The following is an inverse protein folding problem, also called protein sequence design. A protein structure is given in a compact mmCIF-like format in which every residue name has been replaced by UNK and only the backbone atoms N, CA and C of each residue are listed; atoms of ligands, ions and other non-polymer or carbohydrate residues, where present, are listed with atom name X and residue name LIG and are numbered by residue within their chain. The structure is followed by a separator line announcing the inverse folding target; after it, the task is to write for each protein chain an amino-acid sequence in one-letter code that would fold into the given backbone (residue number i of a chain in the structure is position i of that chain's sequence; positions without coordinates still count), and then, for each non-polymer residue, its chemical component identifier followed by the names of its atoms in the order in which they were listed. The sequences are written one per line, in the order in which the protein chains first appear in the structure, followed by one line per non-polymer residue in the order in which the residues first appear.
data_IF_391533716646
#
_entry.id   IF_391533716646
#
_cell.length_a   1.000
_cell.length_b   1.000
_cell.length_c   1.000
_cell.angle_alpha   90.00
_cell.angle_beta   90.00
_cell.angle_gamma   90.00
#
_symmetry.space_group_name_H-M   'P 1'
#
loop_
_entity.id
_entity.type
_entity.pdbx_description
1 polymer ?
#
# COMPACT_ATOMS: atom_id res chain seq x y z
N UNK A 1 -34.65 23.02 54.80
CA UNK A 1 -34.64 22.69 53.34
C UNK A 1 -33.40 22.72 52.50
N UNK A 2 -33.13 21.63 52.41
CA UNK A 2 -31.84 21.13 51.86
C UNK A 2 -32.06 20.20 50.74
N UNK A 3 -32.28 20.90 49.34
CA UNK A 3 -32.47 19.88 48.14
C UNK A 3 -31.25 19.29 47.54
N UNK A 4 -31.57 17.97 47.85
CA UNK A 4 -30.35 17.08 47.04
C UNK A 4 -30.28 17.10 45.70
N UNK A 5 -29.27 17.36 44.93
CA UNK A 5 -29.19 17.35 43.95
C UNK A 5 -28.07 16.01 43.39
N UNK A 6 -28.77 15.18 42.82
CA UNK A 6 -29.01 14.21 42.48
C UNK A 6 -27.80 14.11 41.26
N UNK A 7 -26.74 13.62 41.29
CA UNK A 7 -25.85 13.27 39.77
C UNK A 7 -26.04 12.24 39.13
N UNK A 8 -26.36 12.15 38.31
CA UNK A 8 -27.00 11.57 37.32
C UNK A 8 -25.26 10.62 36.56
N UNK A 9 -25.74 9.43 36.83
CA UNK A 9 -24.47 8.33 36.44
C UNK A 9 -25.03 8.47 35.07
N UNK A 10 -23.85 9.44 34.05
CA UNK A 10 -23.39 8.85 32.98
C UNK A 10 -23.27 7.27 32.63
N UNK A 11 -24.78 6.81 31.86
CA UNK A 11 -24.24 5.54 32.12
C UNK A 11 -23.83 5.52 30.81
N UNK A 12 -22.11 5.56 30.37
CA UNK A 12 -21.50 4.94 29.20
C UNK A 12 -21.91 3.78 28.49
N UNK A 13 -22.96 4.17 27.72
CA UNK A 13 -23.57 3.30 26.80
C UNK A 13 -22.18 2.92 26.24
N UNK A 14 -21.77 1.29 26.86
CA UNK A 14 -20.34 0.36 26.04
C UNK A 14 -21.22 -0.39 24.54
N UNK A 15 -20.89 0.92 23.85
CA UNK A 15 -21.15 0.07 22.37
C UNK A 15 -20.86 -1.41 22.31
N UNK A 16 -21.38 -2.21 21.98
CA UNK A 16 -20.68 -3.57 22.00
C UNK A 16 -19.80 -3.95 20.61
N UNK A 17 -18.52 -4.69 20.88
CA UNK A 17 -17.60 -4.83 20.12
C UNK A 17 -18.33 -5.27 18.85
N UNK A 18 -18.01 -4.38 17.68
CA UNK A 18 -18.56 -4.66 16.00
C UNK A 18 -17.46 -5.50 15.37
N UNK A 19 -18.08 -6.30 14.46
CA UNK A 19 -17.38 -7.22 13.28
C UNK A 19 -17.06 -6.55 11.98
N UNK A 20 -15.48 -5.66 11.46
CA UNK A 20 -16.24 -5.09 9.82
C UNK A 20 -15.40 -6.02 9.23
N UNK A 21 -15.98 -6.10 8.31
CA UNK A 21 -15.09 -6.74 7.36
C UNK A 21 -14.71 -6.04 6.06
N UNK A 22 -13.25 -6.60 5.44
CA UNK A 22 -12.85 -5.95 4.27
C UNK A 22 -12.29 -6.96 3.38
N UNK A 23 -12.67 -6.56 2.41
CA UNK A 23 -12.57 -7.37 0.88
C UNK A 23 -12.31 -6.15 -0.14
N UNK A 24 -10.83 -7.01 -1.39
CA UNK A 24 -10.18 -6.54 -2.15
C UNK A 24 -10.07 -7.64 -3.39
N UNK A 25 -10.35 -6.86 -4.48
CA UNK A 25 -10.17 -7.74 -5.37
C UNK A 25 -9.65 -6.95 -6.36
N UNK A 26 -8.21 -7.79 -7.49
CA UNK A 26 -7.60 -7.19 -8.57
C UNK A 26 -8.58 -6.62 -9.82
N UNK A 27 -9.46 -8.27 -10.32
CA UNK A 27 -10.40 -8.14 -11.41
C UNK A 27 -11.39 -9.23 -11.05
N UNK A 28 -12.36 -8.91 -11.55
CA UNK A 28 -13.84 -9.71 -11.79
C UNK A 28 -14.50 -9.82 -10.54
N UNK A 29 -15.91 -9.78 -10.71
CA UNK A 29 -16.56 -9.28 -10.07
C UNK A 29 -17.16 -10.50 -9.26
N UNK A 30 -16.50 -11.95 -9.41
CA UNK A 30 -16.71 -13.62 -9.13
C UNK A 30 -16.23 -13.29 -7.57
N UNK A 31 -14.52 -13.12 -7.92
CA UNK A 31 -14.03 -13.01 -6.52
C UNK A 31 -13.90 -12.02 -5.37
N UNK A 32 -14.96 -11.01 -5.79
CA UNK A 32 -15.20 -10.19 -4.91
C UNK A 32 -17.05 -10.43 -4.13
N UNK A 33 -17.64 -11.13 -4.64
CA UNK A 33 -18.86 -11.48 -3.98
C UNK A 33 -18.85 -12.95 -3.12
N UNK A 34 -17.67 -13.51 -3.19
CA UNK A 34 -17.20 -14.65 -2.56
C UNK A 34 -16.57 -13.75 -1.57
N UNK A 35 -15.83 -13.81 -1.77
CA UNK A 35 -14.84 -12.33 -0.47
C UNK A 35 -15.92 -12.05 0.31
N UNK A 36 -16.71 -11.38 0.17
CA UNK A 36 -18.01 -10.96 0.83
C UNK A 36 -18.96 -11.87 1.50
N UNK A 37 -19.37 -12.24 0.89
CA UNK A 37 -20.42 -13.51 1.34
C UNK A 37 -19.77 -14.19 2.30
N UNK A 38 -18.31 -14.60 2.16
CA UNK A 38 -17.50 -15.56 3.81
C UNK A 38 -16.92 -14.38 4.72
N UNK A 39 -16.92 -13.01 4.31
CA UNK A 39 -17.24 -12.08 5.27
C UNK A 39 -18.19 -11.92 6.33
N UNK A 40 -19.50 -12.06 5.38
CA UNK A 40 -20.91 -12.04 6.13
C UNK A 40 -20.90 -13.05 6.50
N UNK A 41 -20.70 -14.59 6.32
CA UNK A 41 -21.09 -15.62 6.78
C UNK A 41 -20.05 -15.78 8.33
N UNK A 42 -19.09 -14.76 8.48
CA UNK A 42 -18.11 -15.14 9.61
C UNK A 42 -18.60 -13.87 10.25
N UNK A 43 -19.85 -13.56 10.25
CA UNK A 43 -20.57 -12.66 11.08
C UNK A 43 -19.59 -11.42 11.42
N UNK A 44 -19.50 -10.66 10.12
CA UNK A 44 -19.13 -9.01 10.03
C UNK A 44 -20.43 -8.11 9.73
N UNK A 45 -20.54 -7.45 11.03
CA UNK A 45 -22.00 -6.62 10.86
C UNK A 45 -21.63 -5.45 9.84
N UNK A 46 -20.35 -5.07 9.21
CA UNK A 46 -20.13 -4.19 7.93
C UNK A 46 -19.33 -4.83 6.84
N UNK A 47 -19.22 -4.59 5.75
CA UNK A 47 -18.60 -5.12 5.02
C UNK A 47 -18.53 -4.23 3.96
N UNK A 48 -16.84 -3.82 3.90
CA UNK A 48 -16.14 -2.74 2.78
C UNK A 48 -15.50 -3.69 2.03
N UNK A 49 -15.94 -2.79 0.71
CA UNK A 49 -15.36 -3.74 -0.65
C UNK A 49 -14.95 -3.17 -1.59
N UNK A 50 -13.69 -3.68 -2.43
CA UNK A 50 -12.99 -2.50 -3.52
C UNK A 50 -12.42 -3.44 -4.45
N UNK A 51 -12.22 -2.81 -5.81
CA UNK A 51 -11.64 -3.45 -7.07
C UNK A 51 -10.64 -2.23 -7.21
N UNK A 52 -9.48 -3.35 -6.55
CA UNK A 52 -8.67 -2.10 -6.78
C UNK A 52 -7.01 -3.63 -7.13
N UNK A 53 -6.39 -2.71 -7.84
CA UNK A 53 -4.74 -3.93 -7.97
C UNK A 53 -4.16 -3.84 -6.78
N UNK A 54 -3.25 -4.77 -6.72
CA UNK A 54 -2.59 -5.11 -5.46
C UNK A 54 -1.32 -3.92 -5.72
N UNK A 55 -1.03 -3.28 -6.58
CA UNK A 55 -0.19 -2.15 -7.10
C UNK A 55 -0.44 -0.98 -6.96
N UNK A 56 -1.87 -0.50 -6.46
CA UNK A 56 -2.67 0.55 -5.94
C UNK A 56 -1.83 1.49 -5.18
N UNK A 57 -1.96 2.84 -4.81
CA UNK A 57 -1.29 3.54 -3.68
C UNK A 57 -2.78 3.62 -2.89
N UNK A 58 -1.99 3.65 -1.86
CA UNK A 58 -3.19 4.14 -0.23
C UNK A 58 -3.89 4.86 -0.42
N UNK A 59 -3.89 6.02 -1.03
CA UNK A 59 -4.53 7.03 -1.86
C UNK A 59 -5.78 6.64 -2.56
N UNK A 60 -5.92 5.07 -3.19
CA UNK A 60 -6.82 4.65 -4.13
C UNK A 60 -6.94 3.89 -3.48
N UNK A 61 -7.41 3.61 -2.31
CA UNK A 61 -7.86 2.58 -1.14
C UNK A 61 -9.27 3.07 -0.56
N UNK A 62 -10.22 3.76 -0.79
CA UNK A 62 -11.19 4.53 -0.40
C UNK A 62 -11.92 3.60 0.45
N UNK A 63 -12.59 2.38 0.29
CA UNK A 63 -13.23 1.90 1.16
C UNK A 63 -11.94 1.00 2.19
N UNK A 64 -10.79 0.95 2.28
CA UNK A 64 -9.84 0.61 3.33
C UNK A 64 -10.10 1.91 3.91
N UNK A 65 -10.12 2.89 3.87
CA UNK A 65 -9.61 4.44 5.01
C UNK A 65 -10.95 4.22 5.34
N UNK A 66 -12.11 4.15 4.88
CA UNK A 66 -13.64 3.99 5.27
C UNK A 66 -13.73 2.96 6.13
N UNK A 67 -13.53 1.49 6.11
CA UNK A 67 -13.14 0.42 6.99
C UNK A 67 -12.66 1.22 8.47
N UNK A 68 -11.41 1.25 7.76
CA UNK A 68 -10.23 1.68 8.91
C UNK A 68 -10.81 2.90 10.12
N UNK A 69 -11.49 4.28 9.54
CA UNK A 69 -11.83 5.20 10.43
C UNK A 69 -13.64 4.66 11.04
N UNK A 70 -14.02 3.81 10.61
CA UNK A 70 -15.12 3.54 11.26
C UNK A 70 -15.01 2.70 12.67
N UNK A 71 -13.78 1.79 12.66
CA UNK A 71 -13.34 1.44 13.88
C UNK A 71 -12.88 2.08 15.05
N UNK A 72 -13.53 1.31 16.26
CA UNK A 72 -13.13 2.03 17.55
C UNK A 72 -12.88 0.67 18.16
N UNK A 73 -12.68 1.05 19.35
CA UNK A 73 -11.59 0.50 20.60
C UNK A 73 -12.44 -0.65 20.85
N UNK A 74 -12.13 -1.77 20.70
CA UNK A 74 -12.80 -3.25 21.33
C UNK A 74 -13.00 -3.84 20.12
N UNK A 75 -13.12 -3.13 18.85
CA UNK A 75 -14.26 -3.36 17.23
C UNK A 75 -12.96 -4.31 16.74
N UNK A 76 -13.51 -5.61 15.88
CA UNK A 76 -12.77 -6.08 15.39
C UNK A 76 -12.85 -5.87 13.46
N UNK A 77 -11.73 -6.38 13.00
CA UNK A 77 -11.12 -6.04 11.44
C UNK A 77 -11.28 -7.03 10.61
N UNK A 78 -12.30 -7.34 10.31
CA UNK A 78 -11.90 -8.47 9.35
C UNK A 78 -11.72 -8.87 8.15
N UNK A 79 -10.70 -9.65 7.90
CA UNK A 79 -10.35 -9.77 6.17
C UNK A 79 -10.05 -11.71 5.89
N UNK A 80 -9.48 -11.35 4.71
CA UNK A 80 -9.86 -13.04 4.26
C UNK A 80 -8.71 -13.44 4.44
N UNK A 81 -7.31 -11.95 4.24
CA UNK A 81 -5.74 -12.36 4.09
C UNK A 81 -5.09 -11.87 4.22
N UNK A 82 -4.05 -11.55 5.18
CA UNK A 82 -3.46 -10.17 5.75
C UNK A 82 -2.93 -9.57 4.26
N UNK A 83 -2.35 -10.15 3.36
CA UNK A 83 -2.11 -9.61 2.31
C UNK A 83 -3.62 -8.46 1.60
N UNK A 84 -4.35 -8.47 1.83
CA UNK A 84 -5.36 -7.19 1.20
C UNK A 84 -5.07 -6.10 2.18
N UNK A 85 -4.63 -6.06 3.68
CA UNK A 85 -4.40 -4.94 4.61
C UNK A 85 -2.93 -4.09 3.57
N UNK A 86 -2.56 -4.29 2.77
CA UNK A 86 -0.90 -4.18 2.11
C UNK A 86 -0.65 -4.37 0.96
N UNK A 87 0.36 -3.56 0.41
CA UNK A 87 1.19 -3.99 -0.93
C UNK A 87 2.25 -4.54 -0.28
N UNK A 88 2.79 -4.04 0.76
CA UNK A 88 4.28 -5.35 0.98
C UNK A 88 3.92 -5.65 2.19
N UNK A 89 4.78 -6.67 3.03
CA UNK A 89 4.56 -7.21 4.10
C UNK A 89 4.84 -6.02 5.74
N UNK A 90 5.96 -4.92 4.92
CA UNK A 90 6.01 -3.77 6.26
C UNK A 90 4.74 -2.83 6.34
N UNK A 91 3.78 -2.81 4.97
CA UNK A 91 3.16 -2.13 5.53
C UNK A 91 1.68 -2.89 6.03
N UNK A 92 1.37 -4.19 5.98
CA UNK A 92 0.56 -5.05 6.42
C UNK A 92 1.04 -5.37 8.00
N UNK A 93 2.53 -5.05 8.15
CA UNK A 93 2.66 -4.85 9.92
C UNK A 93 2.52 -3.99 10.41
N UNK A 94 2.93 -2.98 9.65
CA UNK A 94 2.83 -1.15 10.17
C UNK A 94 1.10 -1.25 10.82
N UNK A 95 0.63 -1.97 9.54
CA UNK A 95 -1.08 -1.81 10.10
C UNK A 95 -1.86 -2.36 11.17
N UNK A 96 -1.22 -3.77 11.47
CA UNK A 96 -1.28 -4.59 12.49
C UNK A 96 -1.22 -4.24 13.77
N UNK A 97 -0.17 -3.68 13.73
CA UNK A 97 0.69 -2.27 14.55
C UNK A 97 -0.27 -0.97 15.54
N UNK A 98 -0.63 -0.60 14.11
CA UNK A 98 -1.25 0.42 14.60
C UNK A 98 -2.57 0.41 15.09
N UNK A 99 -3.49 -0.64 14.58
CA UNK A 99 -4.49 -1.17 14.93
C UNK A 99 -4.72 -1.71 16.31
N UNK A 100 -3.45 -2.59 16.39
CA UNK A 100 -3.53 -3.35 18.28
C UNK A 100 -3.13 -1.91 19.04
N UNK A 101 -2.61 -1.05 18.71
CA UNK A 101 -2.46 0.43 19.67
C UNK A 101 -3.39 0.81 20.03
N UNK A 102 -4.58 1.15 18.80
CA UNK A 102 -5.45 1.77 19.06
C UNK A 102 -7.11 0.68 19.47
N UNK A 103 -6.42 -0.46 20.18
CA UNK A 103 -7.53 -1.43 20.89
C UNK A 103 -8.18 -2.09 19.86
N UNK A 104 -7.96 -2.53 18.48
CA UNK A 104 -8.34 -2.73 17.56
C UNK A 104 -8.14 -4.05 17.37
N UNK A 105 -8.84 -5.25 17.18
CA UNK A 105 -8.59 -6.67 16.94
C UNK A 105 -8.71 -7.00 15.54
N UNK A 106 -7.88 -8.05 15.36
CA UNK A 106 -7.46 -8.49 13.61
C UNK A 106 -7.79 -9.75 13.79
N UNK A 107 -8.16 -9.95 12.51
CA UNK A 107 -9.07 -11.55 12.23
C UNK A 107 -8.87 -12.29 10.95
N UNK A 108 -8.33 -13.30 10.56
CA UNK A 108 -8.19 -13.88 8.90
C UNK A 108 -8.97 -14.52 9.16
N UNK A 109 -9.48 -14.86 8.04
CA UNK A 109 -10.69 -16.08 7.76
C UNK A 109 -9.71 -17.45 7.13
N UNK A 110 -8.53 -17.40 6.77
CA UNK A 110 -7.47 -18.42 6.61
C UNK A 110 -7.05 -18.90 8.21
N UNK A 111 -7.26 -18.14 8.88
CA UNK A 111 -6.96 -18.35 10.56
C UNK A 111 -5.43 -18.11 11.14
N UNK A 112 -5.06 -17.47 10.23
CA UNK A 112 -3.42 -17.10 10.26
C UNK A 112 -3.44 -16.29 11.26
N UNK A 113 -4.43 -15.08 11.18
CA UNK A 113 -3.98 -14.13 12.90
C UNK A 113 -5.27 -14.04 13.18
N UNK A 114 -4.98 -14.10 14.69
CA UNK A 114 -6.47 -13.66 15.63
C UNK A 114 -6.32 -13.07 16.73
N UNK A 115 -5.88 -11.95 16.74
CA UNK A 115 -5.59 -10.69 17.95
C UNK A 115 -6.00 -10.72 19.36
N UNK A 116 -7.69 -11.22 19.10
CA UNK A 116 -8.33 -11.47 20.17
C UNK A 116 -8.13 -12.56 21.21
N UNK A 117 -7.92 -13.88 20.00
CA UNK A 117 -7.66 -14.95 20.71
C UNK A 117 -6.61 -15.25 21.43
N UNK A 118 -5.36 -14.14 20.59
CA UNK A 118 -4.13 -14.27 20.87
C UNK A 118 -3.98 -13.37 22.75
N UNK A 119 -5.19 -12.53 22.95
CA UNK A 119 -5.14 -12.03 23.95
C UNK A 119 -3.93 -10.79 24.66
N UNK A 120 -3.41 -11.08 25.61
CA UNK A 120 -1.86 -10.44 26.36
C UNK A 120 -1.29 -10.84 25.30
N UNK A 121 -1.13 -11.94 24.71
CA UNK A 121 0.00 -12.34 23.65
C UNK A 121 0.21 -11.11 22.22
N UNK A 122 -0.89 -10.60 22.24
CA UNK A 122 -1.15 -10.02 20.80
C UNK A 122 -0.18 -8.60 20.45
N UNK A 123 0.15 -7.94 21.55
CA UNK A 123 1.22 -6.97 21.12
C UNK A 123 2.78 -7.86 21.20
N UNK A 124 3.03 -8.81 21.93
CA UNK A 124 4.51 -9.48 21.66
C UNK A 124 4.65 -10.12 20.41
N UNK A 125 3.44 -10.97 20.13
CA UNK A 125 3.21 -11.44 17.96
C UNK A 125 3.67 -10.44 17.39
N UNK A 126 2.89 -9.67 17.54
CA UNK A 126 3.08 -8.29 16.36
C UNK A 126 4.26 -7.35 16.14
N UNK A 127 4.46 -7.01 17.74
CA UNK A 127 5.59 -7.09 17.71
C UNK A 127 7.18 -7.11 17.17
N UNK A 128 6.94 -8.52 17.32
CA UNK A 128 8.36 -9.65 16.94
C UNK A 128 8.35 -9.88 15.31
N UNK A 129 7.27 -9.34 14.69
CA UNK A 129 6.67 -9.20 13.29
C UNK A 129 6.81 -8.31 12.67
N UNK A 130 6.94 -6.95 13.25
CA UNK A 130 7.14 -5.93 12.51
C UNK A 130 8.50 -5.74 13.19
N UNK A 131 9.49 -6.16 14.31
CA UNK A 131 10.74 -6.13 14.15
C UNK A 131 11.32 -7.06 12.97
N UNK A 132 10.87 -8.40 12.53
CA UNK A 132 11.44 -9.14 11.66
C UNK A 132 11.58 -8.63 10.26
N UNK A 133 10.44 -8.13 10.30
CA UNK A 133 10.10 -6.80 8.75
C UNK A 133 11.23 -6.03 8.87
N UNK A 134 11.67 -5.06 9.48
CA UNK A 134 12.27 -4.22 9.95
C UNK A 134 13.86 -4.70 9.59
N UNK A 135 14.27 -5.82 10.07
CA UNK A 135 15.57 -6.97 9.51
C UNK A 135 15.24 -7.12 8.40
N UNK A 136 14.71 -7.84 8.02
CA UNK A 136 14.81 -7.85 6.42
C UNK A 136 14.61 -6.96 5.60
N UNK A 137 14.39 -5.80 5.53
CA UNK A 137 14.45 -4.37 4.57
C UNK A 137 15.21 -4.17 4.56
N UNK A 138 16.60 -3.98 6.10
CA UNK A 138 18.02 -3.31 6.15
C UNK A 138 18.38 -4.29 5.00
N UNK A 139 18.75 -5.55 5.48
CA UNK A 139 19.18 -6.67 4.78
C UNK A 139 18.92 -6.66 3.07
N UNK A 140 17.68 -6.38 2.48
CA UNK A 140 17.18 -6.09 1.22
C UNK A 140 18.16 -4.77 0.92
N UNK A 141 18.14 -3.42 1.34
CA UNK A 141 18.97 -2.40 1.43
C UNK A 141 20.08 -2.99 1.27
N UNK A 142 21.00 -3.69 2.35
CA UNK A 142 22.36 -3.78 2.08
C UNK A 142 22.93 -4.92 1.34
N UNK A 143 21.92 -5.43 0.27
CA UNK A 143 22.12 -5.92 -0.83
C UNK A 143 22.36 -5.33 -2.17
N UNK A 144 21.14 -4.55 -1.93
CA UNK A 144 20.76 -3.49 -2.85
C UNK A 144 22.19 -2.50 -3.45
N UNK A 145 22.82 -2.30 -2.30
CA UNK A 145 23.67 -0.90 -1.91
C UNK A 145 25.00 -1.90 -2.52
N UNK A 146 25.39 -2.89 -1.73
CA UNK A 146 26.28 -3.85 -2.41
C UNK A 146 26.42 -3.98 -4.12
N UNK A 147 24.78 -4.62 -4.76
CA UNK A 147 25.05 -4.94 -5.87
C UNK A 147 25.29 -3.70 -6.77
N UNK A 148 24.99 -2.17 -6.31
CA UNK A 148 25.08 -1.11 -6.76
C UNK A 148 26.38 -0.99 -6.84
N UNK A 149 26.96 -1.47 -5.40
CA UNK A 149 28.85 -0.83 -5.50
C UNK A 149 29.67 -1.97 -6.68
N UNK A 150 29.06 -3.14 -6.60
CA UNK A 150 29.71 -4.00 -7.38
C UNK A 150 29.48 -3.55 -9.04
N UNK A 151 28.54 -3.07 -9.41
CA UNK A 151 28.37 -3.00 -10.94
C UNK A 151 28.83 -1.27 -10.80
N UNK A 152 28.70 -0.59 -10.14
CA UNK A 152 30.06 0.98 -10.75
C UNK A 152 31.23 0.28 -10.65
N UNK A 153 31.69 -0.16 -10.01
CA UNK A 153 33.03 -0.92 -9.99
C UNK A 153 33.70 -1.87 -11.33
N UNK A 154 32.64 -2.76 -11.90
CA UNK A 154 32.59 -3.29 -12.51
C UNK A 154 32.29 -2.92 -14.27
N UNK A 155 31.96 -1.29 -13.70
CA UNK A 155 31.69 -0.18 -15.14
C UNK A 155 30.42 -0.66 -15.45
N UNK A 156 29.63 -1.82 -15.19
CA UNK A 156 28.01 -1.84 -15.85
C UNK A 156 27.23 -1.05 -15.66
N UNK A 157 26.58 -0.99 -16.42
CA UNK A 157 25.25 -0.26 -16.41
C UNK A 157 24.22 -0.47 -15.59
N UNK A 158 24.04 0.65 -14.34
CA UNK A 158 23.35 0.50 -13.11
C UNK A 158 21.49 0.61 -13.62
N UNK A 159 21.24 0.32 -14.85
CA UNK A 159 19.75 0.42 -15.16
C UNK A 159 19.55 1.47 -15.77
N UNK A 160 18.58 1.72 -15.65
CA UNK A 160 17.92 3.23 -16.19
C UNK A 160 17.12 3.07 -17.94
N UNK A 161 16.67 4.16 -18.38
CA UNK A 161 16.69 4.53 -19.67
C UNK A 161 17.47 4.37 -20.69
N UNK A 162 17.72 3.14 -21.84
CA UNK A 162 18.72 3.35 -22.71
C UNK A 162 19.29 4.93 -23.19
N UNK A 163 20.13 5.57 -23.37
CA UNK A 163 20.52 6.64 -23.97
C UNK A 163 19.89 6.18 -25.46
N UNK A 164 19.72 7.67 -25.80
CA UNK A 164 19.73 8.20 -27.25
C UNK A 164 20.55 7.51 -28.18
N UNK A 165 20.50 6.79 -28.90
CA UNK A 165 21.46 6.21 -29.82
C UNK A 165 22.00 7.30 -30.92
N UNK A 166 23.21 7.38 -30.77
CA UNK A 166 24.63 8.18 -31.76
C UNK A 166 23.71 8.39 -33.15
N UNK A 167 23.17 7.80 -33.61
CA UNK A 167 22.91 8.17 -35.13
C UNK A 167 21.44 8.93 -34.88
N UNK A 168 20.12 8.74 -34.35
CA UNK A 168 18.68 8.93 -33.90
C UNK A 168 19.63 10.72 -33.00
N UNK A 169 20.89 10.55 -32.39
CA UNK A 169 20.73 12.09 -31.76
C UNK A 169 21.27 12.76 -32.88
N UNK A 170 21.99 12.06 -34.07
CA UNK A 170 22.96 12.83 -35.63
C UNK A 170 21.68 13.27 -36.36
N UNK A 171 20.79 12.45 -36.28
CA UNK A 171 19.41 12.38 -37.25
C UNK A 171 18.18 13.74 -36.53
N UNK A 172 18.30 14.14 -35.25
CA UNK A 172 17.75 15.67 -34.42
C UNK A 172 18.74 16.61 -34.98
N UNK A 173 20.02 16.25 -34.74
CA UNK A 173 20.88 17.32 -35.46
C UNK A 173 20.59 18.29 -36.84
N UNK A 174 20.83 17.07 -37.60
CA UNK A 174 20.45 17.48 -39.10
C UNK A 174 19.19 17.74 -39.88
N UNK A 175 18.02 17.67 -39.11
CA UNK A 175 16.45 18.31 -38.90
C UNK A 175 16.49 19.41 -38.25
N UNK A 176 17.03 19.70 -37.35
CA UNK A 176 17.51 20.91 -36.33
C UNK A 176 17.85 22.08 -37.22
N UNK A 177 19.27 21.70 -38.10
CA UNK A 177 20.09 22.30 -39.39
C UNK A 177 18.95 22.92 -40.21
N UNK A 178 18.26 21.43 -40.84
CA UNK A 178 17.24 22.07 -41.85
C UNK A 178 16.32 22.76 -41.65
N UNK A 179 16.34 23.56 -40.22
CA UNK A 179 15.04 24.47 -39.93
C UNK A 179 14.29 23.84 -39.42
N UNK A 180 13.63 22.58 -39.18
CA UNK A 180 12.51 21.71 -38.74
C UNK A 180 12.60 22.35 -37.06
N UNK A 181 11.07 22.82 -36.79
CA UNK A 181 10.34 22.86 -35.19
C UNK A 181 10.81 21.64 -34.58
N UNK A 182 10.53 22.20 -33.11
CA UNK A 182 10.85 20.75 -32.14
C UNK A 182 9.67 19.72 -32.84
N UNK A 183 8.47 20.38 -32.62
CA UNK A 183 7.13 19.61 -32.70
C UNK A 183 7.35 18.48 -34.17
N UNK A 184 8.12 19.24 -35.23
CA UNK A 184 7.64 18.51 -36.93
C UNK A 184 9.20 17.24 -36.54
N UNK A 185 10.34 17.84 -35.86
CA UNK A 185 11.59 17.14 -35.28
C UNK A 185 10.51 15.45 -34.70
N UNK A 186 10.05 15.87 -33.45
CA UNK A 186 9.30 15.23 -32.61
C UNK A 186 8.41 14.10 -33.64
N UNK A 187 7.68 14.57 -34.60
CA UNK A 187 6.69 13.70 -35.43
C UNK A 187 7.36 12.99 -35.91
N UNK A 188 8.59 13.37 -36.74
CA UNK A 188 9.81 12.64 -37.88
C UNK A 188 10.38 11.31 -37.48
N UNK A 189 10.76 11.43 -35.73
CA UNK A 189 11.90 11.00 -35.00
C UNK A 189 10.70 9.96 -34.12
N UNK A 190 9.80 10.38 -33.51
CA UNK A 190 9.31 9.83 -32.64
C UNK A 190 9.47 9.87 -30.99
N UNK A 191 10.84 11.08 -30.86
CA UNK A 191 11.54 11.09 -29.63
C UNK A 191 11.01 12.35 -28.76
N UNK A 192 10.89 12.16 -27.52
CA UNK A 192 10.47 12.95 -27.00
C UNK A 192 10.93 14.39 -26.79
N UNK A 193 9.76 15.81 -26.50
CA UNK A 193 10.20 17.22 -26.61
C UNK A 193 11.67 17.50 -26.20
N UNK A 194 11.40 16.64 -24.49
CA UNK A 194 12.85 16.82 -23.05
C UNK A 194 14.18 16.25 -23.98
N UNK A 195 14.03 15.27 -25.01
CA UNK A 195 14.94 14.52 -25.15
C UNK A 195 15.74 14.96 -26.19
N UNK A 196 14.85 15.98 -27.02
CA UNK A 196 15.10 16.40 -28.09
C UNK A 196 15.69 17.66 -27.71
N UNK A 197 15.43 18.36 -26.88
CA UNK A 197 15.73 19.74 -26.10
C UNK A 197 17.20 19.46 -25.83
N UNK A 198 17.48 18.17 -24.64
CA UNK A 198 18.95 17.92 -24.46
C UNK A 198 19.82 17.45 -25.43
N UNK A 199 19.49 16.90 -26.49
CA UNK A 199 20.46 16.58 -27.55
C UNK A 199 20.79 17.63 -27.93
N UNK A 200 20.10 19.31 -27.85
CA UNK A 200 20.56 20.48 -29.10
C UNK A 200 21.52 21.51 -27.97
N UNK A 201 21.34 20.91 -26.59
CA UNK A 201 22.26 21.78 -25.27
C UNK A 201 23.22 20.94 -25.30
N UNK A 202 23.53 19.34 -25.49
CA UNK A 202 24.53 18.84 -25.35
C UNK A 202 25.87 18.79 -26.20
N UNK A 203 25.25 19.59 -27.94
CA UNK A 203 25.66 19.66 -28.63
C UNK A 203 26.47 20.81 -29.36
#
# INVERSE_FOLDING_TARGET
MIGCYGFGNGVSETVAPRSIGYARVSTAHQDTDAQVAALEEAGCDLVFHEVVSTRAKESDRQELQQALRSLIEGDELVVAKLDRLGRTQVEVINRLHSLQESGIHVRTLDGLINTRALGKMAPLVVGLLTGLAEVERELIKERTSESIAHRKRSGRSLGGRPKTSQARANLVLSLRASGDSYRLIREKTGIGLATIRRILVES
#
